data_IF_778922288506
#
_entry.id   IF_778922288506
#
_cell.length_a   1.000
_cell.length_b   1.000
_cell.length_c   1.000
_cell.angle_alpha   90.00
_cell.angle_beta   90.00
_cell.angle_gamma   90.00
#
_symmetry.space_group_name_H-M   'P 1'
#
loop_
_entity.id
_entity.type
_entity.pdbx_description
1 polymer ?
#
# COMPACT_ATOMS: atom_id res chain seq x y z
N UNK A 1 -8.67 -11.02 36.95
CA UNK A 1 -9.49 -11.55 36.77
C UNK A 1 -10.31 -10.50 35.75
N UNK A 2 -11.22 -11.27 34.81
CA UNK A 2 -12.01 -11.03 33.77
C UNK A 2 -10.70 -9.97 32.54
N UNK A 3 -10.21 -11.13 32.17
CA UNK A 3 -9.37 -10.74 30.32
C UNK A 3 -10.80 -10.48 29.43
N UNK A 4 -11.59 -9.35 29.29
CA UNK A 4 -12.68 -9.68 28.65
C UNK A 4 -11.86 -9.51 27.40
N UNK A 5 -11.52 -10.75 26.44
CA UNK A 5 -10.85 -10.09 25.00
C UNK A 5 -12.26 -9.24 24.60
N UNK A 6 -11.75 -7.92 23.84
CA UNK A 6 -12.31 -7.17 23.45
C UNK A 6 -13.00 -7.62 22.21
N UNK A 7 -14.32 -7.63 21.59
CA UNK A 7 -14.59 -8.32 20.62
C UNK A 7 -13.80 -8.25 19.14
N UNK A 8 -13.52 -9.15 18.20
CA UNK A 8 -12.31 -8.79 17.03
C UNK A 8 -13.63 -8.19 16.15
N UNK A 9 -15.35 -8.39 15.91
CA UNK A 9 -15.39 -7.92 15.26
C UNK A 9 -16.64 -6.99 15.65
N UNK A 10 -17.25 -5.71 15.24
CA UNK A 10 -18.69 -5.03 15.76
C UNK A 10 -19.01 -4.85 14.79
N UNK A 11 -20.54 -5.44 15.06
CA UNK A 11 -21.93 -5.55 14.38
C UNK A 11 -21.99 -3.70 14.10
N UNK A 12 -23.02 -3.99 13.31
CA UNK A 12 -23.53 -2.64 12.75
C UNK A 12 -24.35 -1.82 14.13
N UNK A 13 -24.15 -0.57 14.17
CA UNK A 13 -24.51 -0.07 15.62
C UNK A 13 -24.08 -0.44 16.66
N UNK A 14 -23.52 -1.20 17.02
CA UNK A 14 -22.28 -1.52 17.94
C UNK A 14 -21.09 -0.61 18.18
N UNK A 15 -21.08 -0.11 19.81
CA UNK A 15 -20.17 1.03 20.04
C UNK A 15 -18.62 0.67 20.10
N UNK A 16 -17.34 1.37 19.35
CA UNK A 16 -16.44 0.66 19.37
C UNK A 16 -15.49 2.15 18.86
N UNK A 17 -14.50 2.23 19.58
CA UNK A 17 -13.15 3.15 19.95
C UNK A 17 -12.25 3.09 18.58
N UNK A 18 -12.48 4.25 18.10
CA UNK A 18 -11.68 4.86 17.12
C UNK A 18 -10.43 5.38 17.18
N UNK A 19 -9.23 4.95 17.14
CA UNK A 19 -8.07 6.03 17.04
C UNK A 19 -7.99 6.80 15.67
N UNK A 20 -7.78 8.32 15.41
CA UNK A 20 -7.73 8.89 14.43
C UNK A 20 -6.19 9.69 14.50
N UNK A 21 -5.64 10.02 13.26
CA UNK A 21 -4.62 10.25 12.86
C UNK A 21 -4.66 12.23 13.54
N UNK A 22 -5.05 12.74 14.19
CA UNK A 22 -5.30 14.05 14.79
C UNK A 22 -5.40 14.15 15.88
N UNK A 23 -4.38 15.38 16.41
CA UNK A 23 -3.81 15.06 17.68
C UNK A 23 -4.83 15.23 18.74
N UNK A 24 -5.80 14.74 19.11
CA UNK A 24 -6.49 14.72 19.97
C UNK A 24 -6.19 13.95 21.25
N UNK A 25 -5.17 13.22 21.23
CA UNK A 25 -4.51 12.65 22.47
C UNK A 25 -5.67 11.18 23.34
N UNK A 26 -6.53 10.74 21.64
CA UNK A 26 -7.04 9.91 23.58
C UNK A 26 -8.29 9.04 22.27
N UNK A 27 -8.56 7.80 22.48
CA UNK A 27 -9.41 7.43 21.23
C UNK A 27 -11.22 7.82 21.20
N UNK A 28 -11.71 7.88 20.65
CA UNK A 28 -13.47 8.33 19.97
C UNK A 28 -13.90 7.23 20.11
N UNK A 29 -15.12 7.39 20.88
CA UNK A 29 -16.52 6.07 20.73
C UNK A 29 -17.19 6.73 19.06
N UNK A 30 -17.46 5.68 18.73
CA UNK A 30 -18.00 5.45 17.15
C UNK A 30 -19.12 4.38 17.49
N UNK A 31 -20.19 4.56 16.75
CA UNK A 31 -21.32 3.74 16.00
C UNK A 31 -20.41 2.70 14.91
N UNK A 32 -20.39 1.44 14.94
CA UNK A 32 -19.88 0.55 14.15
C UNK A 32 -20.70 0.80 12.49
N UNK A 33 -20.53 0.84 11.53
CA UNK A 33 -21.22 1.37 9.67
C UNK A 33 -22.07 -0.03 9.76
N UNK A 34 -22.78 0.28 8.68
CA UNK A 34 -23.99 -0.43 8.42
C UNK A 34 -22.45 -1.66 7.84
N UNK A 35 -23.13 -2.78 7.67
CA UNK A 35 -22.24 -4.02 7.91
C UNK A 35 -20.91 -4.58 8.53
N UNK A 36 -21.02 -3.56 9.77
CA UNK A 36 -19.97 -4.34 10.54
C UNK A 36 -18.40 -3.96 10.32
N UNK A 37 -17.90 -4.38 11.59
CA UNK A 37 -16.24 -3.37 11.23
C UNK A 37 -15.31 -4.38 11.76
N UNK A 38 -14.52 -4.88 11.64
CA UNK A 38 -13.06 -5.71 12.50
C UNK A 38 -12.15 -4.86 13.50
N UNK A 39 -12.16 -4.94 14.59
CA UNK A 39 -10.80 -4.51 15.32
C UNK A 39 -9.47 -3.99 14.11
N UNK A 40 -9.08 -3.05 14.24
CA UNK A 40 -7.85 -2.81 13.18
C UNK A 40 -8.30 -2.23 11.78
N UNK A 41 -9.31 -2.39 11.57
CA UNK A 41 -9.89 -1.80 10.41
C UNK A 41 -9.82 -0.33 10.08
N UNK A 42 -9.13 0.17 8.78
CA UNK A 42 -9.35 1.59 8.54
C UNK A 42 -10.86 2.13 8.46
N UNK A 43 -10.46 3.13 8.62
CA UNK A 43 -12.25 4.00 8.95
C UNK A 43 -12.34 5.47 8.58
N UNK A 44 -13.40 5.93 7.58
CA UNK A 44 -13.75 7.80 7.45
C UNK A 44 -14.66 8.20 8.64
N UNK A 45 -14.30 8.62 9.76
CA UNK A 45 -14.96 9.30 10.80
C UNK A 45 -15.52 10.87 10.51
N UNK A 46 -16.25 11.29 10.85
CA UNK A 46 -16.97 12.26 11.30
C UNK A 46 -16.09 12.96 12.24
N UNK A 47 -15.23 14.29 12.08
CA UNK A 47 -14.53 14.78 13.46
C UNK A 47 -14.75 16.28 13.17
N UNK A 48 -16.02 17.33 13.87
CA UNK A 48 -16.39 18.01 13.47
C UNK A 48 -17.22 18.15 12.47
N UNK A 49 -16.96 19.34 11.58
CA UNK A 49 -17.20 19.56 9.95
C UNK A 49 -16.61 18.75 9.34
N UNK A 50 -15.38 18.21 9.39
CA UNK A 50 -14.00 17.61 9.00
C UNK A 50 -14.39 16.21 8.72
N UNK A 51 -14.13 15.41 7.33
CA UNK A 51 -13.96 13.66 7.82
C UNK A 51 -12.62 13.20 7.77
N UNK A 52 -12.01 12.44 8.87
CA UNK A 52 -10.61 11.79 8.71
C UNK A 52 -10.62 10.64 9.21
N UNK A 53 -9.73 10.07 8.75
CA UNK A 53 -8.93 8.71 8.84
C UNK A 53 -8.76 8.12 10.12
N UNK A 54 -9.05 7.27 10.68
CA UNK A 54 -9.06 6.20 12.08
C UNK A 54 -9.27 4.63 11.89
N UNK A 55 -8.14 4.29 12.60
CA UNK A 55 -8.50 2.95 12.93
C UNK A 55 -9.51 2.99 13.88
N UNK A 56 -10.29 0.95 13.78
CA UNK A 56 -10.86 1.08 15.06
C UNK A 56 -9.73 0.46 16.13
N UNK A 57 -9.78 0.77 17.37
CA UNK A 57 -8.20 0.86 18.14
C UNK A 57 -8.87 -0.89 19.11
N UNK A 58 -10.25 -0.60 19.63
CA UNK A 58 -10.90 -1.56 20.69
C UNK A 58 -12.17 -1.58 20.75
N UNK A 59 -13.07 -2.22 21.52
CA UNK A 59 -14.13 -1.36 22.63
C UNK A 59 -14.18 0.13 22.72
N UNK A 60 -15.51 0.68 23.09
CA UNK A 60 -15.61 1.85 23.13
C UNK A 60 -15.19 2.00 24.44
N UNK A 61 -14.75 3.33 25.08
CA UNK A 61 -14.28 3.67 26.47
C UNK A 61 -16.10 3.71 27.09
N UNK A 62 -17.22 4.31 26.33
CA UNK A 62 -18.17 3.87 27.14
C UNK A 62 -18.91 5.19 28.06
N UNK A 63 -17.50 6.07 28.04
CA UNK A 63 -17.70 7.18 28.91
C UNK A 63 -18.18 8.54 28.05
N UNK A 64 -19.02 8.43 27.21
CA UNK A 64 -20.24 9.14 26.34
C UNK A 64 -21.78 8.44 26.23
N UNK A 65 -22.58 9.34 26.28
CA UNK A 65 -24.03 8.85 25.76
C UNK A 65 -23.87 7.79 24.41
N UNK A 66 -24.47 6.73 23.95
CA UNK A 66 -24.89 5.95 23.12
C UNK A 66 -25.75 6.49 22.22
N UNK A 67 -26.63 7.40 22.43
CA UNK A 67 -28.29 7.70 22.02
C UNK A 67 -27.22 8.96 21.04
N UNK A 68 -25.91 9.72 21.41
CA UNK A 68 -25.00 10.78 20.96
C UNK A 68 -23.93 10.66 20.36
N UNK A 69 -23.74 9.14 20.17
CA UNK A 69 -22.50 9.13 19.26
C UNK A 69 -22.33 9.37 17.87
N UNK A 70 -21.96 9.42 16.97
CA UNK A 70 -21.83 9.39 15.39
C UNK A 70 -21.54 7.77 14.97
N UNK A 71 -21.95 7.86 13.70
CA UNK A 71 -21.64 6.60 12.92
C UNK A 71 -20.08 6.63 12.22
N UNK A 72 -19.00 5.70 11.92
CA UNK A 72 -18.68 6.04 10.89
C UNK A 72 -19.18 5.84 9.98
N UNK A 73 -18.42 6.14 8.78
CA UNK A 73 -18.97 6.68 7.75
C UNK A 73 -18.69 5.92 6.48
N UNK A 74 -17.71 4.80 6.53
CA UNK A 74 -17.32 3.93 5.68
C UNK A 74 -15.79 3.03 6.82
N UNK A 75 -16.14 1.60 5.83
CA UNK A 75 -14.61 1.01 6.38
C UNK A 75 -14.04 1.76 4.91
N UNK A 76 -12.86 1.65 5.27
CA UNK A 76 -11.66 1.44 3.87
C UNK A 76 -11.25 0.03 3.18
N UNK A 77 -11.06 0.34 2.09
CA UNK A 77 -10.85 -0.87 1.47
C UNK A 77 -9.58 -1.00 1.49
N UNK A 78 -8.68 -1.31 2.62
CA UNK A 78 -6.98 -2.05 3.17
C UNK A 78 -7.40 -2.90 4.35
N UNK A 79 -6.40 -3.23 3.90
CA UNK A 79 -5.98 -4.94 4.92
C UNK A 79 -5.62 -4.19 6.40
N UNK A 80 -6.92 -4.86 7.38
CA UNK A 80 -6.96 -4.79 8.81
C UNK A 80 -5.56 -4.51 9.81
N UNK A 81 -5.06 -3.16 10.27
CA UNK A 81 -4.04 -3.11 11.01
C UNK A 81 -3.73 -4.28 12.10
N UNK A 82 -2.78 -5.25 11.65
CA UNK A 82 -2.72 -6.09 12.87
C UNK A 82 -2.02 -5.94 14.09
N UNK A 83 -3.01 -7.00 14.77
CA UNK A 83 -2.82 -6.83 16.80
C UNK A 83 -1.22 -6.56 16.86
N UNK A 84 -0.42 -7.41 16.01
CA UNK A 84 1.18 -6.84 16.29
C UNK A 84 1.51 -5.09 15.99
N UNK A 85 0.91 -5.11 15.01
CA UNK A 85 1.07 -3.62 14.80
C UNK A 85 0.63 -2.22 15.53
N UNK A 86 -0.75 -3.00 15.93
CA UNK A 86 -1.32 -1.78 17.12
C UNK A 86 -0.27 -2.18 18.39
N UNK A 87 0.14 -2.89 18.97
CA UNK A 87 0.63 -3.08 19.67
C UNK A 87 1.88 -2.37 19.74
N UNK A 88 2.86 -2.61 18.50
CA UNK A 88 4.02 -2.43 18.84
C UNK A 88 4.07 -0.94 18.03
N UNK A 89 2.98 -0.49 17.82
CA UNK A 89 2.83 1.41 17.65
C UNK A 89 2.48 1.92 19.10
N UNK A 90 1.60 1.02 19.97
CA UNK A 90 1.49 1.61 21.11
C UNK A 90 2.51 1.89 21.97
N UNK A 91 3.50 0.46 22.10
CA UNK A 91 4.58 0.11 22.93
C UNK A 91 5.99 1.42 22.71
N UNK A 92 5.93 1.76 21.29
CA UNK A 92 6.94 2.89 20.79
C UNK A 92 6.25 4.34 21.18
N UNK A 93 5.25 4.43 21.04
CA UNK A 93 4.72 5.86 21.41
C UNK A 93 5.37 6.19 23.24
N UNK A 94 4.54 4.86 24.38
CA UNK A 94 4.94 4.84 25.75
C UNK A 94 6.35 5.08 25.39
N UNK A 95 7.14 4.14 24.57
CA UNK A 95 9.18 4.26 25.15
C UNK A 95 8.76 5.77 24.65
N UNK A 96 8.52 6.46 23.15
CA UNK A 96 9.25 7.80 23.01
C UNK A 96 8.63 8.69 23.34
N UNK A 97 8.16 8.54 24.36
CA UNK A 97 6.33 9.33 24.81
C UNK A 97 5.89 10.39 23.84
N UNK A 98 5.66 9.90 22.60
CA UNK A 98 5.16 10.30 21.90
C UNK A 98 3.64 10.20 21.10
N UNK A 99 2.80 11.24 21.39
CA UNK A 99 1.14 10.49 21.03
C UNK A 99 0.95 9.81 20.07
N UNK A 100 0.13 8.77 20.51
CA UNK A 100 -0.24 8.11 19.40
C UNK A 100 -0.59 7.85 18.15
N UNK A 101 -1.44 8.86 18.30
CA UNK A 101 -2.27 9.31 17.10
C UNK A 101 -1.23 9.66 15.98
N UNK A 102 0.26 10.14 16.59
CA UNK A 102 1.27 10.83 15.93
C UNK A 102 1.98 9.99 15.31
N UNK A 103 1.85 8.45 16.18
CA UNK A 103 2.62 7.08 15.75
C UNK A 103 1.82 6.89 14.47
N UNK A 104 0.57 6.78 14.97
CA UNK A 104 -0.90 6.21 13.84
C UNK A 104 -0.35 6.90 12.11
N UNK A 105 -0.59 8.58 12.51
CA UNK A 105 0.10 9.14 11.02
C UNK A 105 1.11 8.74 10.82
N UNK A 106 2.04 8.54 11.50
CA UNK A 106 3.43 7.90 10.80
C UNK A 106 3.18 6.96 10.05
N UNK A 107 2.63 5.46 10.61
CA UNK A 107 2.44 4.13 10.27
C UNK A 107 1.44 4.67 8.76
N UNK A 108 0.60 5.62 8.62
CA UNK A 108 -0.51 5.82 7.57
C UNK A 108 -0.29 6.49 6.65
N UNK A 109 0.97 6.99 6.25
CA UNK A 109 1.13 8.26 5.59
C UNK A 109 0.75 8.08 3.85
N UNK A 110 -0.76 7.62 3.66
CA UNK A 110 -0.74 7.29 2.60
C UNK A 110 -2.14 8.14 2.31
N UNK A 111 -1.98 9.46 2.03
CA UNK A 111 -3.21 10.46 1.70
C UNK A 111 -4.32 9.88 1.05
N UNK A 112 -4.10 8.85 0.21
CA UNK A 112 -4.95 8.03 -0.54
C UNK A 112 -5.32 6.45 0.27
N UNK A 113 -5.42 6.51 1.30
CA UNK A 113 -5.18 5.36 2.22
C UNK A 113 -6.77 4.90 1.82
N UNK A 114 -7.76 5.48 1.16
CA UNK A 114 -9.38 5.59 1.00
C UNK A 114 -9.56 5.61 -0.74
N UNK A 115 -8.61 6.08 -1.39
CA UNK A 115 -8.10 6.26 -2.55
C UNK A 115 -7.63 5.07 -3.29
N UNK A 116 -8.83 4.26 -4.54
CA UNK A 116 -8.67 3.06 -4.41
C UNK A 116 -7.09 3.11 -6.15
N UNK A 117 -6.52 1.67 -6.56
CA UNK A 117 -5.19 2.03 -7.55
C UNK A 117 -5.41 3.35 -7.99
N UNK A 118 -3.92 4.31 -7.95
CA UNK A 118 -3.95 5.31 -8.75
C UNK A 118 -4.22 4.91 -10.03
N UNK A 119 -4.53 5.40 -11.39
CA UNK A 119 -5.01 5.22 -11.90
C UNK A 119 -3.80 6.52 -12.91
N UNK A 120 -3.99 6.09 -13.90
CA UNK A 120 -2.81 6.57 -15.66
C UNK A 120 -3.77 6.79 -16.61
N UNK A 121 -3.83 7.94 -17.42
CA UNK A 121 -4.63 7.86 -18.74
C UNK A 121 -3.16 7.06 -19.94
N UNK A 122 -3.33 6.14 -20.54
CA UNK A 122 -2.18 6.08 -21.28
C UNK A 122 -3.59 6.28 -22.78
N UNK A 123 -2.31 6.46 -23.76
CA UNK A 123 -3.35 6.73 -25.25
C UNK A 123 -2.40 5.58 -26.26
N UNK A 124 -3.37 5.32 -26.87
CA UNK A 124 -2.80 3.95 -27.90
C UNK A 124 -2.91 4.97 -29.34
N UNK A 125 -2.72 4.08 -30.35
CA UNK A 125 -3.21 5.10 -31.79
C UNK A 125 -3.80 4.36 -32.06
N UNK A 126 -5.24 4.36 -32.75
CA UNK A 126 -6.22 3.92 -33.35
C UNK A 126 -5.98 3.74 -35.17
N UNK A 127 -6.25 2.97 -35.73
CA UNK A 127 -7.00 2.69 -36.70
C UNK A 127 -7.56 4.10 -37.67
N UNK A 128 -8.08 4.52 -37.00
CA UNK A 128 -8.92 5.63 -37.29
C UNK A 128 -8.02 6.85 -37.99
N UNK A 129 -8.09 7.25 -38.86
CA UNK A 129 -7.03 8.36 -39.71
C UNK A 129 -7.76 9.70 -38.95
N UNK A 130 -7.00 11.11 -38.32
CA UNK A 130 -7.09 12.16 -38.60
C UNK A 130 -8.01 12.96 -39.24
N UNK A 131 -9.18 13.98 -39.18
CA UNK A 131 -9.80 14.60 -40.38
C UNK A 131 -8.71 15.47 -41.02
N UNK A 132 -7.60 15.99 -40.66
CA UNK A 132 -6.70 16.62 -41.29
C UNK A 132 -5.25 16.11 -40.94
N UNK A 133 -4.44 15.58 -41.99
CA UNK A 133 -3.31 15.22 -41.38
C UNK A 133 -2.27 16.60 -41.44
N UNK A 134 -1.25 16.99 -40.62
CA UNK A 134 -0.55 17.60 -40.57
C UNK A 134 0.61 17.21 -39.83
N UNK A 135 2.10 17.77 -40.43
CA UNK A 135 3.31 17.75 -39.66
C UNK A 135 3.22 17.05 -38.40
N UNK A 136 2.83 18.20 -37.42
CA UNK A 136 2.78 18.15 -36.14
C UNK A 136 1.88 16.28 -35.75
N UNK A 137 0.92 16.34 -36.49
CA UNK A 137 0.06 15.00 -36.36
C UNK A 137 0.76 13.95 -36.92
N UNK A 138 1.49 13.66 -38.13
CA UNK A 138 2.50 12.90 -38.32
C UNK A 138 3.40 12.41 -37.34
N UNK A 139 4.44 13.27 -37.01
CA UNK A 139 5.12 13.37 -35.56
C UNK A 139 4.81 12.87 -34.75
N UNK A 140 3.04 12.68 -33.78
CA UNK A 140 2.94 12.03 -32.68
C UNK A 140 2.27 10.67 -33.39
N UNK A 141 1.24 10.47 -34.47
CA UNK A 141 1.19 9.02 -35.03
C UNK A 141 2.50 8.10 -34.95
N UNK A 142 3.75 8.74 -35.82
CA UNK A 142 5.02 7.91 -35.77
C UNK A 142 5.65 7.76 -34.37
N UNK A 143 5.67 8.36 -33.36
CA UNK A 143 5.93 7.88 -32.00
C UNK A 143 5.46 6.74 -32.06
N UNK A 144 3.92 6.65 -31.82
CA UNK A 144 3.56 4.95 -31.20
C UNK A 144 4.23 3.95 -32.52
N UNK A 145 4.90 4.13 -33.80
CA UNK A 145 5.34 2.88 -34.47
C UNK A 145 6.64 2.76 -33.67
N UNK A 146 7.48 4.17 -33.29
CA UNK A 146 8.62 3.86 -32.59
C UNK A 146 8.93 2.87 -31.61
N UNK A 147 7.73 3.22 -30.96
CA UNK A 147 7.68 2.47 -29.27
C UNK A 147 6.87 1.11 -29.60
N UNK A 148 6.80 0.50 -30.97
CA UNK A 148 6.09 -0.68 -31.12
C UNK A 148 4.50 -0.93 -30.78
N UNK A 149 3.96 0.26 -30.57
CA UNK A 149 2.32 0.22 -29.91
C UNK A 149 2.26 -0.08 -28.87
N UNK A 150 3.00 0.32 -27.95
CA UNK A 150 3.03 0.68 -26.36
C UNK A 150 2.19 1.66 -26.01
N UNK A 151 1.37 1.56 -25.26
CA UNK A 151 0.66 2.82 -24.33
C UNK A 151 1.61 4.00 -23.79
N UNK A 152 1.19 4.97 -24.23
CA UNK A 152 2.34 6.37 -23.92
C UNK A 152 1.11 7.41 -22.90
N UNK A 153 1.71 7.92 -22.20
CA UNK A 153 1.00 8.95 -21.20
C UNK A 153 1.28 9.94 -22.35
N UNK A 154 0.23 10.83 -22.26
CA UNK A 154 -0.26 12.21 -22.66
C UNK A 154 1.02 13.18 -22.95
N UNK A 155 2.00 12.79 -21.69
CA UNK A 155 3.23 14.24 -21.73
C UNK A 155 4.49 13.63 -22.32
N UNK A 156 4.37 12.00 -22.30
CA UNK A 156 5.73 11.35 -23.41
C UNK A 156 5.13 12.00 -24.38
N UNK A 157 4.17 11.51 -24.73
CA UNK A 157 3.49 11.70 -26.30
C UNK A 157 4.24 13.11 -27.52
N UNK A 158 3.84 14.22 -26.18
CA UNK A 158 3.69 15.77 -26.75
C UNK A 158 5.43 15.50 -26.70
N UNK A 159 6.03 15.29 -25.57
CA UNK A 159 7.90 15.81 -25.54
C UNK A 159 8.12 14.79 -26.71
N UNK A 160 8.13 13.21 -26.85
CA UNK A 160 8.66 12.30 -28.14
C UNK A 160 8.49 12.94 -29.28
N UNK A 161 7.08 13.82 -29.73
CA UNK A 161 7.01 14.11 -30.61
C UNK A 161 7.33 15.75 -30.96
N UNK A 162 7.87 16.03 -29.88
CA UNK A 162 8.38 17.84 -29.87
C UNK A 162 7.07 18.48 -30.17
N UNK A 163 5.92 18.08 -29.85
CA UNK A 163 4.71 19.15 -30.16
C UNK A 163 4.06 19.42 -28.73
N UNK A 164 3.06 20.32 -28.67
CA UNK A 164 2.43 20.93 -27.81
C UNK A 164 1.26 19.82 -27.30
N UNK A 165 0.84 19.98 -26.06
CA UNK A 165 -0.44 19.15 -25.68
C UNK A 165 -1.56 18.98 -26.29
N UNK A 166 -1.38 20.49 -26.41
CA UNK A 166 -3.13 20.45 -27.50
C UNK A 166 -3.20 19.75 -29.07
N UNK A 167 -2.04 18.98 -29.73
CA UNK A 167 -1.98 18.57 -30.82
C UNK A 167 -2.34 17.04 -30.26
N UNK A 168 -1.97 16.31 -29.19
CA UNK A 168 -2.23 15.72 -28.39
C UNK A 168 -3.65 15.47 -28.28
N UNK A 169 -4.09 15.85 -27.65
CA UNK A 169 -6.09 16.74 -27.53
C UNK A 169 -6.87 16.58 -28.68
N UNK A 170 -6.24 16.91 -29.70
CA UNK A 170 -6.73 17.05 -30.77
C UNK A 170 -6.86 15.85 -31.59
N UNK A 171 -5.96 14.47 -31.53
CA UNK A 171 -5.84 13.85 -31.78
C UNK A 171 -7.07 12.96 -31.42
N UNK A 172 -6.86 12.79 -30.13
CA UNK A 172 -7.76 12.11 -28.78
C UNK A 172 -9.13 12.30 -29.65
N UNK A 173 -9.06 14.01 -29.66
CA UNK A 173 -10.82 14.60 -29.84
C UNK A 173 -11.28 13.49 -31.65
N UNK A 174 -10.33 13.55 -32.34
CA UNK A 174 -10.70 12.99 -33.50
C UNK A 174 -10.42 11.44 -33.66
N UNK A 175 -10.46 10.88 -32.57
CA UNK A 175 -10.40 9.20 -32.92
C UNK A 175 -9.07 8.91 -33.49
N UNK A 176 -8.06 9.92 -33.50
CA UNK A 176 -6.88 9.19 -34.14
C UNK A 176 -5.78 8.66 -32.94
N UNK A 177 -6.12 8.75 -31.64
CA UNK A 177 -5.59 8.42 -30.56
C UNK A 177 -6.74 7.75 -29.45
N UNK A 178 -6.62 6.67 -29.00
CA UNK A 178 -7.62 6.02 -28.24
C UNK A 178 -7.33 6.02 -26.19
N UNK A 179 -7.83 6.79 -25.79
CA UNK A 179 -7.84 6.73 -24.60
C UNK A 179 -8.34 5.65 -23.14
N UNK A 180 -7.02 5.28 -22.70
CA UNK A 180 -7.53 4.29 -21.52
C UNK A 180 -7.04 4.37 -20.32
N UNK A 181 -7.83 3.79 -19.42
CA UNK A 181 -7.03 4.11 -18.26
C UNK A 181 -6.60 3.10 -17.88
N UNK A 182 -5.27 3.18 -17.34
CA UNK A 182 -4.37 2.00 -16.58
C UNK A 182 -4.32 2.20 -15.28
N UNK A 183 -3.95 0.71 -14.44
CA UNK A 183 -3.32 1.13 -13.17
C UNK A 183 -1.53 1.81 -13.26
N UNK A 184 -1.34 2.54 -12.39
CA UNK A 184 -0.31 3.12 -12.39
C UNK A 184 1.10 2.12 -12.20
N UNK A 185 0.52 1.44 -10.77
CA UNK A 185 1.53 0.33 -10.68
C UNK A 185 0.85 -1.03 -11.08
N UNK A 186 1.98 -1.67 -11.66
CA UNK A 186 1.34 -3.21 -11.70
C UNK A 186 1.63 -4.45 -10.62
N UNK A 187 1.16 -5.08 -10.34
CA UNK A 187 1.71 -6.28 -9.29
C UNK A 187 3.01 -6.81 -9.66
N UNK A 188 3.85 -6.65 -8.32
CA UNK A 188 5.30 -7.35 -8.71
C UNK A 188 5.41 -8.77 -9.25
N UNK A 189 5.76 -9.41 -10.06
CA UNK A 189 6.02 -10.58 -10.60
C UNK A 189 6.38 -11.73 -9.12
N UNK A 190 5.67 -12.75 -9.24
CA UNK A 190 6.23 -14.01 -7.72
C UNK A 190 7.57 -14.07 -8.22
N UNK A 191 8.09 -13.82 -7.26
CA UNK A 191 9.99 -14.36 -7.21
C UNK A 191 9.95 -15.60 -7.09
N UNK A 192 10.88 -16.11 -8.06
CA UNK A 192 10.85 -17.82 -7.67
C UNK A 192 11.94 -18.10 -6.89
N UNK A 193 11.70 -18.42 -6.03
CA UNK A 193 12.66 -19.00 -4.77
C UNK A 193 13.85 -20.23 -5.30
N UNK A 194 13.12 -20.92 -6.51
CA UNK A 194 14.20 -21.98 -6.62
C UNK A 194 15.15 -21.71 -7.65
N UNK A 195 15.32 -19.61 -8.37
CA UNK A 195 16.56 -19.55 -9.26
C UNK A 195 17.97 -19.77 -8.69
N UNK A 196 18.48 -20.14 -9.65
CA UNK A 196 19.80 -20.86 -9.06
C UNK A 196 20.64 -19.31 -8.65
N UNK A 197 21.07 -18.98 -7.83
CA UNK A 197 22.19 -18.16 -7.28
C UNK A 197 23.47 -18.21 -7.28
N UNK A 198 24.16 -17.25 -6.86
CA UNK A 198 25.69 -17.37 -7.37
C UNK A 198 26.63 -18.46 -6.57
N UNK A 199 27.46 -19.51 -6.93
CA UNK A 199 27.97 -20.21 -5.63
C UNK A 199 28.84 -19.49 -4.55
N UNK A 200 28.34 -20.33 -3.29
CA UNK A 200 28.65 -19.42 -2.15
C UNK A 200 29.42 -20.02 -1.67
N UNK A 201 30.33 -19.03 -1.06
CA UNK A 201 31.90 -19.85 -0.13
C UNK A 201 31.37 -20.45 0.69
N UNK A 202 31.97 -21.60 1.33
CA UNK A 202 32.10 -22.36 2.44
C UNK A 202 31.08 -21.43 3.70
N UNK A 203 32.14 -20.17 4.20
CA UNK A 203 31.50 -19.37 5.28
C UNK A 203 30.20 -18.87 4.85
N UNK A 204 29.83 -18.06 3.78
CA UNK A 204 28.71 -17.58 3.31
C UNK A 204 27.17 -18.98 3.91
N UNK A 205 27.89 -20.25 2.77
CA UNK A 205 26.71 -21.34 2.96
C UNK A 205 26.29 -21.92 4.31
N UNK A 206 27.64 -22.00 5.67
CA UNK A 206 27.06 -21.97 6.26
C UNK A 206 26.60 -20.82 7.22
N UNK A 207 26.68 -19.72 6.87
CA UNK A 207 25.46 -18.79 7.65
C UNK A 207 24.11 -18.72 6.76
N UNK A 208 24.43 -18.77 5.60
CA UNK A 208 22.79 -19.16 4.94
C UNK A 208 22.02 -20.42 5.45
N UNK A 209 22.86 -21.12 5.85
CA UNK A 209 22.37 -22.48 6.47
C UNK A 209 21.43 -22.06 7.76
N UNK A 210 22.30 -21.53 8.71
CA UNK A 210 21.71 -20.65 10.09
C UNK A 210 20.79 -20.54 10.17
N UNK A 211 20.43 -18.90 9.25
CA UNK A 211 19.40 -18.09 8.83
C UNK A 211 18.09 -19.01 8.18
N UNK A 212 18.36 -19.98 7.09
CA UNK A 212 17.64 -20.33 6.30
C UNK A 212 16.43 -21.45 7.63
N UNK A 213 17.52 -22.15 8.51
CA UNK A 213 16.93 -23.06 9.73
C UNK A 213 15.86 -21.91 10.51
N UNK A 214 16.37 -20.96 11.19
CA UNK A 214 15.79 -19.85 12.07
C UNK A 214 14.68 -20.05 11.17
N UNK A 215 14.46 -19.07 9.85
CA UNK A 215 13.30 -18.72 8.99
C UNK A 215 12.15 -20.23 9.00
N UNK A 216 12.99 -21.02 8.74
CA UNK A 216 12.16 -22.38 8.81
C UNK A 216 11.25 -22.93 10.09
N UNK A 217 12.20 -22.74 11.23
CA UNK A 217 11.42 -22.94 12.71
C UNK A 217 10.42 -21.98 12.78
N UNK A 218 9.64 -21.04 12.26
CA UNK A 218 8.87 -20.26 12.62
C UNK A 218 9.06 -19.60 14.15
N UNK A 219 10.36 -19.92 14.84
CA UNK A 219 10.37 -19.16 15.87
C UNK A 219 10.60 -17.78 15.35
N UNK A 220 10.56 -16.98 16.95
CA UNK A 220 11.55 -15.57 17.08
C UNK A 220 12.69 -15.94 17.08
N UNK A 221 14.11 -15.03 16.71
CA UNK A 221 15.59 -15.11 16.47
C UNK A 221 15.92 -14.14 16.28
N UNK A 222 17.31 -13.60 16.43
CA UNK A 222 18.16 -12.44 16.04
C UNK A 222 19.24 -12.92 16.09
N UNK A 223 19.74 -12.59 14.98
CA UNK A 223 21.11 -12.77 13.98
C UNK A 223 22.25 -11.76 13.86
N UNK A 224 23.55 -11.49 14.21
CA UNK A 224 24.03 -10.45 13.54
C UNK A 224 25.18 -11.18 12.38
N UNK A 225 24.64 -11.17 11.30
CA UNK A 225 25.54 -11.51 10.20
C UNK A 225 26.59 -9.91 10.03
N UNK A 226 27.71 -10.63 10.42
CA UNK A 226 29.34 -9.86 10.48
C UNK A 226 29.88 -10.12 8.92
N UNK A 227 30.09 -8.81 8.39
CA UNK A 227 31.29 -9.25 7.38
C UNK A 227 31.27 -7.47 7.11
N UNK A 228 32.73 -7.58 6.07
CA UNK A 228 32.82 -6.07 4.96
C UNK A 228 32.14 -5.75 4.55
N UNK A 229 31.81 -4.87 3.57
CA UNK A 229 31.56 -4.61 2.34
C UNK A 229 32.72 -5.47 1.05
N UNK A 230 31.17 -6.09 0.46
CA UNK A 230 32.07 -7.14 -0.84
C UNK A 230 32.38 -8.33 -0.50
N UNK A 231 32.05 -9.25 1.54
CA UNK A 231 32.24 -10.27 2.01
C UNK A 231 31.21 -11.32 1.02
N UNK A 232 29.94 -10.42 0.63
CA UNK A 232 27.91 -11.56 0.25
C UNK A 232 27.58 -11.52 0.93
N UNK A 233 27.10 -10.63 1.91
CA UNK A 233 26.16 -10.71 3.16
C UNK A 233 24.66 -10.64 2.23
N UNK A 234 25.00 -10.18 0.72
CA UNK A 234 23.55 -9.89 0.67
C UNK A 234 23.28 -11.49 -0.41
N UNK A 235 24.08 -12.35 -0.39
CA UNK A 235 23.73 -13.86 -0.90
C UNK A 235 22.96 -14.40 0.15
N UNK A 236 23.95 -14.24 1.16
CA UNK A 236 23.42 -15.32 2.38
C UNK A 236 22.24 -14.46 2.95
N UNK A 237 21.65 -13.24 2.72
CA UNK A 237 19.98 -13.03 3.11
C UNK A 237 19.09 -13.21 1.97
N UNK A 238 19.78 -13.39 0.51
CA UNK A 238 19.10 -13.95 -0.03
C UNK A 238 18.74 -15.21 0.05
N UNK A 239 19.07 -16.26 0.52
CA UNK A 239 19.16 -17.60 0.67
C UNK A 239 17.77 -17.87 1.40
N UNK A 240 18.51 -16.58 3.08
CA UNK A 240 17.21 -16.55 4.10
C UNK A 240 15.92 -16.21 3.50
N UNK A 241 15.39 -15.09 2.51
CA UNK A 241 14.31 -14.71 1.83
C UNK A 241 14.19 -16.38 1.38
N UNK A 242 14.76 -16.92 0.29
CA UNK A 242 14.50 -17.73 -0.66
C UNK A 242 13.61 -18.81 0.28
N UNK A 243 13.92 -19.22 1.55
CA UNK A 243 13.68 -19.98 2.26
C UNK A 243 11.90 -19.52 2.63
N UNK A 244 12.16 -18.18 3.45
CA UNK A 244 10.59 -17.45 3.59
C UNK A 244 9.63 -17.56 2.63
N UNK A 245 10.11 -17.13 1.02
CA UNK A 245 9.36 -17.74 0.28
C UNK A 245 8.71 -19.30 -0.39
N UNK A 246 9.95 -20.03 -0.15
CA UNK A 246 9.49 -21.64 0.05
C UNK A 246 8.25 -22.08 0.82
N UNK A 247 8.18 -21.37 2.04
CA UNK A 247 7.02 -21.72 2.74
C UNK A 247 5.88 -20.23 2.48
N UNK A 248 5.63 -19.97 1.34
CA UNK A 248 4.64 -19.17 0.91
C UNK A 248 4.52 -17.61 2.07
N UNK A 249 5.28 -17.33 2.84
CA UNK A 249 5.37 -16.05 3.77
C UNK A 249 5.96 -15.06 2.89
N UNK A 250 6.04 -13.71 3.80
CA UNK A 250 6.65 -12.54 2.73
C UNK A 250 8.27 -12.58 4.00
N UNK A 251 8.89 -11.85 3.14
CA UNK A 251 10.14 -11.31 3.65
C UNK A 251 10.02 -9.48 3.60
N UNK A 252 10.32 -9.20 5.20
CA UNK A 252 10.64 -7.55 4.95
C UNK A 252 11.96 -7.02 5.42
#
# INVERSE_FOLDING_TARGET
>A
MQDTQAPEFFDEGTPCGVLTAEPLGRVLDYLAPEGGAWIGAFVEVPLGPRRVVGVIWGAAEGSFPIAKLRSIIRVLDAVPMGAELRAFLARVAEYTLTPLPAMLRLATRVPDLGSGPATRKLLFRSDTPPTRMTEAREKVLAVFDGFGGAGLTPGEVAQAAGVSSGVVRALVKSGALLEREALRDQPYPRLDPAREGPNLTPDQARAAAVLATGVQSGAYGTTLLKGVTGSGKTEVYLEAIAACLAQGRQAL
#
